data_IF_198703388030
#
_entry.id   IF_198703388030
#
_cell.length_a   1.000
_cell.length_b   1.000
_cell.length_c   1.000
_cell.angle_alpha   90.00
_cell.angle_beta   90.00
_cell.angle_gamma   90.00
#
_symmetry.space_group_name_H-M   'P 1'
#
loop_
_entity.id
_entity.type
_entity.pdbx_description
1 polymer ?
#
# COMPACT_ATOMS: atom_id res chain seq x y z
N UNK A 1 55.13 47.43 -10.67
CA UNK A 1 54.62 46.24 -11.21
C UNK A 1 53.15 45.75 -10.23
N UNK A 2 52.36 46.17 -10.55
CA UNK A 2 50.89 45.94 -9.79
C UNK A 2 50.14 44.52 -10.39
N UNK A 3 49.73 43.67 -9.49
CA UNK A 3 49.56 41.98 -9.65
C UNK A 3 47.51 43.03 -9.08
N UNK A 4 46.60 42.70 -10.78
CA UNK A 4 45.65 42.87 -10.33
C UNK A 4 44.63 41.22 -10.09
N UNK A 5 44.68 41.52 -8.97
CA UNK A 5 43.56 40.28 -8.63
C UNK A 5 41.84 40.11 -9.18
N UNK A 6 41.83 39.51 -10.22
CA UNK A 6 40.66 39.61 -10.74
C UNK A 6 39.35 38.49 -9.56
N UNK A 7 38.10 38.98 -9.42
CA UNK A 7 37.30 38.90 -8.49
C UNK A 7 36.23 37.47 -8.96
N UNK A 8 36.46 36.31 -8.65
CA UNK A 8 35.66 35.12 -9.87
C UNK A 8 34.58 35.88 -8.87
N UNK A 9 33.15 35.74 -9.82
CA UNK A 9 31.44 36.53 -9.34
C UNK A 9 31.47 34.71 -9.19
N UNK A 10 30.99 34.29 -8.17
CA UNK A 10 29.62 33.27 -7.95
C UNK A 10 28.57 33.36 -8.38
N UNK A 11 28.11 32.84 -9.59
CA UNK A 11 27.32 32.73 -9.77
C UNK A 11 25.98 31.78 -9.25
N UNK A 12 25.35 32.62 -8.54
CA UNK A 12 24.58 31.37 -7.41
C UNK A 12 23.01 30.24 -8.79
N UNK A 13 23.50 29.61 -8.80
CA UNK A 13 22.00 28.52 -10.00
C UNK A 13 21.29 28.49 -8.70
N UNK A 14 20.39 29.44 -8.80
CA UNK A 14 18.96 29.28 -8.08
C UNK A 14 18.08 28.20 -8.96
N UNK A 15 17.93 27.02 -8.06
CA UNK A 15 17.43 26.02 -8.44
C UNK A 15 16.05 26.28 -8.59
N UNK A 16 15.45 26.76 -9.51
CA UNK A 16 13.66 26.85 -10.02
C UNK A 16 13.45 25.47 -10.35
N UNK A 17 13.03 25.37 -8.74
CA UNK A 17 12.86 23.50 -9.23
C UNK A 17 10.76 23.89 -10.03
N UNK A 18 10.72 23.77 -10.81
CA UNK A 18 9.10 23.70 -10.96
C UNK A 18 7.88 23.20 -10.15
N UNK A 19 6.88 24.02 -9.67
CA UNK A 19 5.87 23.35 -8.73
C UNK A 19 5.86 22.12 -9.13
N UNK A 20 5.74 21.38 -8.10
CA UNK A 20 5.55 19.53 -7.86
C UNK A 20 4.05 19.81 -8.63
N UNK A 21 3.29 19.26 -9.52
CA UNK A 21 2.45 19.12 -9.74
C UNK A 21 1.43 18.33 -8.65
N UNK A 22 0.41 18.59 -8.45
CA UNK A 22 -0.36 18.45 -7.21
C UNK A 22 -0.45 16.45 -7.32
N UNK A 23 -0.33 16.01 -5.84
CA UNK A 23 -0.32 14.45 -6.04
C UNK A 23 -2.18 14.46 -6.11
N UNK A 24 -1.99 13.49 -7.60
CA UNK A 24 -3.59 12.93 -7.50
C UNK A 24 -3.88 12.39 -6.35
N UNK A 25 -5.41 12.56 -6.15
CA UNK A 25 -6.39 11.90 -4.81
C UNK A 25 -7.77 11.44 -5.66
N UNK A 26 -7.93 10.37 -4.50
CA UNK A 26 -9.14 9.90 -4.65
C UNK A 26 -9.71 10.00 -3.50
N UNK A 27 -11.28 10.07 -3.87
CA UNK A 27 -12.31 9.77 -2.44
C UNK A 27 -12.50 7.94 -1.88
N UNK A 28 -12.02 8.33 -0.41
CA UNK A 28 -12.75 6.99 0.61
C UNK A 28 -13.32 7.24 1.07
N UNK A 29 -14.91 7.09 1.16
CA UNK A 29 -15.78 7.30 1.99
C UNK A 29 -15.73 9.16 1.72
N UNK A 30 -15.33 9.91 3.55
CA UNK A 30 -15.46 11.06 3.51
C UNK A 30 -13.99 11.59 3.44
N UNK A 31 -13.14 11.01 3.33
CA UNK A 31 -11.38 11.05 3.59
C UNK A 31 -10.97 11.41 1.54
N UNK A 32 -10.08 12.15 1.68
CA UNK A 32 -9.36 12.40 0.86
C UNK A 32 -7.50 11.61 0.57
N UNK A 33 -7.78 10.71 -0.45
CA UNK A 33 -6.49 9.62 0.05
C UNK A 33 -5.95 9.68 -1.01
N UNK A 34 -4.54 9.99 -1.22
CA UNK A 34 -3.21 10.37 -2.33
C UNK A 34 -3.36 8.89 -3.12
N UNK A 35 -3.05 8.47 -4.19
CA UNK A 35 -3.22 7.67 -5.16
C UNK A 35 -2.03 6.77 -5.47
N UNK A 36 -0.99 7.15 -4.16
CA UNK A 36 -0.41 6.84 -4.35
C UNK A 36 -0.32 6.47 -2.20
N UNK A 37 -0.11 4.90 -1.63
CA UNK A 37 -0.43 4.77 -0.22
C UNK A 37 0.66 4.27 0.03
N UNK A 38 1.38 4.69 1.13
CA UNK A 38 2.70 3.97 1.62
C UNK A 38 2.28 2.81 2.29
N UNK A 39 2.87 1.60 1.77
CA UNK A 39 2.91 0.31 2.85
C UNK A 39 3.54 -0.21 3.55
N UNK A 40 3.47 -0.76 4.42
CA UNK A 40 4.24 -1.08 5.60
C UNK A 40 5.24 -2.21 5.72
N UNK A 41 5.31 -3.44 4.42
CA UNK A 41 5.89 -4.34 4.64
C UNK A 41 7.23 -4.56 4.93
N UNK A 42 7.99 -3.37 4.28
CA UNK A 42 9.44 -3.47 4.48
C UNK A 42 9.70 -2.67 6.35
N UNK A 43 8.74 -1.78 6.73
CA UNK A 43 8.95 -1.10 7.93
C UNK A 43 8.45 -2.81 8.76
N UNK A 44 8.18 -3.40 8.53
CA UNK A 44 7.45 -5.02 9.64
C UNK A 44 8.23 -6.29 9.30
N UNK A 45 9.00 -6.11 8.09
CA UNK A 45 10.27 -6.90 7.73
C UNK A 45 9.83 -7.93 6.98
N UNK A 46 8.74 -8.27 6.45
CA UNK A 46 7.92 -8.69 5.62
C UNK A 46 8.29 -8.29 4.03
N UNK A 47 9.53 -9.31 3.84
CA UNK A 47 10.18 -9.07 2.40
C UNK A 47 9.64 -9.61 1.38
N UNK A 48 8.69 -10.96 1.39
CA UNK A 48 8.29 -11.54 0.60
C UNK A 48 9.56 -12.28 -0.53
N UNK A 49 11.23 -12.09 -0.03
CA UNK A 49 11.60 -12.76 -0.96
C UNK A 49 12.62 -13.63 0.53
N UNK A 50 13.37 -13.47 1.42
CA UNK A 50 14.27 -14.21 2.39
C UNK A 50 14.25 -13.53 3.81
N UNK A 51 14.55 -14.64 4.90
CA UNK A 51 14.46 -14.32 6.16
C UNK A 51 15.54 -13.30 6.39
N UNK A 52 16.42 -13.30 5.52
CA UNK A 52 17.85 -12.20 5.25
C UNK A 52 17.60 -10.82 4.98
N UNK A 53 16.56 -11.00 3.83
CA UNK A 53 15.87 -9.51 3.53
C UNK A 53 15.02 -9.21 4.53
N UNK A 54 14.47 -9.82 5.35
CA UNK A 54 13.54 -9.67 6.18
C UNK A 54 13.89 -9.08 7.39
N UNK A 55 15.22 -9.16 7.81
CA UNK A 55 16.06 -8.82 9.21
C UNK A 55 16.76 -7.86 8.54
N UNK A 56 17.34 -7.73 7.32
CA UNK A 56 18.15 -6.15 6.52
C UNK A 56 17.10 -5.11 6.91
N UNK A 57 15.71 -5.51 6.83
CA UNK A 57 14.58 -4.31 6.51
C UNK A 57 14.39 -4.00 8.12
N UNK A 58 14.23 -4.98 8.94
CA UNK A 58 13.51 -5.02 10.39
C UNK A 58 14.57 -3.59 10.91
N UNK A 59 16.47 -4.08 10.90
CA UNK A 59 17.57 -3.64 11.16
C UNK A 59 17.93 -2.66 10.72
N UNK A 60 17.53 -1.98 9.55
CA UNK A 60 17.43 -0.64 8.94
C UNK A 60 16.37 0.45 9.65
N UNK A 61 14.87 -0.60 9.94
CA UNK A 61 13.92 0.49 10.42
C UNK A 61 13.76 0.70 11.68
N UNK A 62 14.85 2.15 12.17
CA UNK A 62 14.60 2.41 13.54
C UNK A 62 13.16 3.17 13.36
N UNK A 63 12.90 3.75 15.04
CA UNK A 63 11.34 4.70 14.78
C UNK A 63 11.92 6.04 13.94
N UNK A 64 13.21 6.36 14.40
CA UNK A 64 14.09 7.21 13.49
C UNK A 64 13.40 7.21 12.19
N UNK A 65 14.09 6.20 11.43
CA UNK A 65 13.61 6.11 9.95
C UNK A 65 12.65 6.03 9.36
N UNK A 66 11.60 5.63 10.45
CA UNK A 66 10.19 5.77 10.16
C UNK A 66 9.73 7.02 10.27
N UNK A 67 9.84 7.26 10.67
CA UNK A 67 9.46 9.27 11.32
C UNK A 67 9.99 10.11 9.58
N UNK A 68 11.12 9.34 9.22
CA UNK A 68 11.96 10.15 7.93
C UNK A 68 11.26 10.05 6.84
N UNK A 69 11.02 8.26 6.74
CA UNK A 69 9.98 7.68 5.54
C UNK A 69 9.25 8.46 5.63
N UNK A 70 8.26 8.75 6.65
CA UNK A 70 6.62 9.22 6.50
C UNK A 70 6.66 10.45 6.42
N UNK A 71 7.70 11.47 7.09
CA UNK A 71 8.20 13.02 6.61
C UNK A 71 8.21 13.35 5.30
N UNK A 72 9.34 12.78 4.13
CA UNK A 72 9.06 12.61 2.72
C UNK A 72 8.34 11.98 2.24
N UNK A 73 7.36 10.95 2.59
CA UNK A 73 6.05 10.95 1.85
C UNK A 73 5.12 11.92 2.07
N UNK A 74 4.88 12.78 3.19
CA UNK A 74 4.27 14.13 3.69
C UNK A 74 4.61 15.13 2.95
N UNK A 75 5.92 15.20 2.86
CA UNK A 75 6.21 16.28 1.36
C UNK A 75 6.20 16.05 0.36
N UNK A 76 6.49 14.36 -0.15
CA UNK A 76 5.99 14.10 -1.67
C UNK A 76 4.66 14.14 -1.68
N UNK A 77 3.41 14.28 -1.11
CA UNK A 77 1.85 15.18 -0.89
C UNK A 77 1.40 13.46 -0.49
N UNK A 78 1.83 12.17 -0.30
CA UNK A 78 1.11 11.20 0.33
C UNK A 78 0.95 11.57 1.65
N UNK A 79 -0.82 10.90 1.64
CA UNK A 79 -1.68 11.61 3.25
C UNK A 79 -2.02 10.16 3.46
N UNK A 80 -1.72 9.24 3.27
CA UNK A 80 -1.93 8.06 3.92
C UNK A 80 -0.91 6.29 3.71
N UNK A 81 -1.28 5.97 5.11
CA UNK A 81 -0.20 4.85 5.29
C UNK A 81 -1.33 3.64 5.89
N UNK A 82 -0.81 2.51 4.95
CA UNK A 82 -1.50 1.26 5.37
C UNK A 82 -0.30 0.22 5.63
N UNK A 83 -1.00 0.20 7.38
CA UNK A 83 -0.51 -1.39 8.12
C UNK A 83 -1.37 -1.95 8.92
N UNK A 84 -0.54 -3.27 9.43
CA UNK A 84 -0.86 -3.75 10.50
C UNK A 84 -0.40 -3.15 12.08
N UNK A 85 -1.17 -3.53 13.21
CA UNK A 85 -0.86 -3.28 14.20
C UNK A 85 0.42 -3.71 14.50
N UNK A 86 1.24 -2.78 14.88
CA UNK A 86 2.23 -3.19 15.42
C UNK A 86 3.39 -2.22 16.09
N UNK A 87 3.92 -2.38 17.22
CA UNK A 87 4.22 -1.13 18.30
C UNK A 87 5.31 0.12 17.72
N UNK A 88 5.74 -0.07 16.68
CA UNK A 88 6.75 0.50 15.76
C UNK A 88 5.60 1.50 15.04
N UNK A 89 4.37 1.28 14.64
CA UNK A 89 3.56 2.21 13.76
C UNK A 89 2.97 3.27 14.86
N UNK A 90 2.45 2.25 16.32
CA UNK A 90 1.45 2.92 17.50
C UNK A 90 2.24 4.00 17.58
N UNK A 91 3.56 3.46 18.04
CA UNK A 91 4.77 5.04 18.35
C UNK A 91 4.76 5.86 17.08
N UNK A 92 5.21 5.49 16.08
CA UNK A 92 5.30 6.34 14.55
C UNK A 92 3.56 7.19 14.67
N UNK A 93 2.25 6.88 14.67
CA UNK A 93 1.51 7.58 14.65
C UNK A 93 1.04 8.50 15.95
N UNK A 94 1.66 8.42 16.71
CA UNK A 94 1.65 9.08 18.04
C UNK A 94 2.65 10.33 17.78
N UNK A 95 4.20 10.24 17.31
CA UNK A 95 5.09 11.08 17.46
C UNK A 95 5.01 12.21 16.47
N UNK A 96 4.07 11.93 15.27
CA UNK A 96 3.68 12.32 13.98
C UNK A 96 2.67 13.31 14.80
N UNK A 97 1.57 12.84 15.29
CA UNK A 97 0.57 13.45 15.71
C UNK A 97 1.05 14.71 16.92
N UNK A 98 2.19 13.96 17.81
CA UNK A 98 2.71 14.77 18.54
C UNK A 98 3.57 16.18 18.09
N UNK A 99 3.92 15.96 16.84
CA UNK A 99 5.05 16.74 15.82
C UNK A 99 3.97 17.80 15.06
N UNK A 100 2.63 17.69 15.10
CA UNK A 100 1.44 18.71 14.54
C UNK A 100 1.63 18.24 12.92
N UNK A 101 2.22 17.39 12.84
CA UNK A 101 2.20 16.42 11.09
C UNK A 101 0.92 15.42 11.36
N UNK A 102 -0.01 15.32 10.66
CA UNK A 102 -0.89 14.01 10.49
C UNK A 102 -0.76 13.34 8.98
N UNK A 103 -1.05 11.90 9.55
CA UNK A 103 -1.34 10.96 8.46
C UNK A 103 -2.37 9.91 8.74
N UNK A 104 -3.05 9.87 7.55
CA UNK A 104 -4.19 8.79 7.47
C UNK A 104 -3.77 7.50 7.58
N UNK A 105 -4.41 6.80 8.61
CA UNK A 105 -4.15 5.49 8.97
C UNK A 105 -4.99 3.90 8.31
N UNK A 106 -4.81 3.16 7.40
CA UNK A 106 -5.64 2.35 6.86
C UNK A 106 -4.98 1.08 7.79
N UNK A 107 -5.60 0.62 8.57
CA UNK A 107 -5.23 -0.90 9.39
C UNK A 107 -5.76 -1.99 8.79
N UNK A 108 -4.72 -2.87 8.33
CA UNK A 108 -4.91 -4.36 8.48
C UNK A 108 -5.39 -5.03 9.23
N UNK A 109 -6.67 -5.88 9.38
CA UNK A 109 -6.75 -6.31 10.46
C UNK A 109 -6.48 -7.83 10.41
N UNK A 110 -5.85 -8.37 11.70
CA UNK A 110 -5.44 -10.17 11.68
C UNK A 110 -5.63 -10.34 12.59
N UNK A 111 -5.57 -11.80 13.66
CA UNK A 111 -5.58 -12.01 14.88
C UNK A 111 -4.90 -11.06 15.80
N UNK A 112 -5.71 -10.91 17.08
CA UNK A 112 -6.81 -10.96 17.25
C UNK A 112 -7.57 -9.98 16.93
N UNK A 113 -7.86 -8.75 16.24
CA UNK A 113 -8.53 -8.19 16.18
C UNK A 113 -9.39 -8.66 15.07
N UNK A 114 -9.52 -9.50 14.33
CA UNK A 114 -10.52 -9.88 13.22
C UNK A 114 -11.49 -10.70 14.53
N UNK A 115 -11.03 -11.40 15.47
CA UNK A 115 -11.84 -12.06 16.40
C UNK A 115 -12.46 -11.44 17.90
N UNK A 116 -11.64 -10.91 18.20
CA UNK A 116 -12.12 -10.08 19.70
C UNK A 116 -12.43 -8.50 19.24
N UNK A 117 -13.83 -8.42 19.35
CA UNK A 117 -14.56 -7.10 19.27
C UNK A 117 -13.59 -5.64 20.76
N UNK A 118 -13.24 -6.14 21.42
CA UNK A 118 -12.40 -5.44 22.85
C UNK A 118 -11.10 -5.01 21.61
N UNK A 119 -10.18 -5.97 21.80
CA UNK A 119 -9.02 -5.47 20.71
C UNK A 119 -9.30 -4.26 19.28
N UNK A 120 -10.16 -4.66 18.76
CA UNK A 120 -10.63 -3.97 17.76
C UNK A 120 -11.12 -2.63 18.15
N UNK A 121 -11.58 -2.42 19.22
CA UNK A 121 -12.56 -1.14 20.03
C UNK A 121 -11.29 -0.53 20.19
N UNK A 122 -10.05 -1.20 21.33
CA UNK A 122 -9.16 -0.74 21.77
C UNK A 122 -7.73 0.03 20.65
N UNK A 123 -7.75 -0.62 19.64
CA UNK A 123 -7.37 -0.20 18.34
C UNK A 123 -7.79 1.00 17.80
N UNK A 124 -9.25 1.16 17.24
CA UNK A 124 -9.82 2.30 17.21
C UNK A 124 -9.77 3.25 17.78
N UNK A 125 -9.57 3.66 19.21
CA UNK A 125 -9.98 3.96 20.03
C UNK A 125 -8.39 5.09 20.30
N UNK A 126 -7.22 4.67 20.26
CA UNK A 126 -6.26 4.37 20.49
C UNK A 126 -5.66 5.67 19.27
N UNK A 127 -5.36 4.65 17.89
CA UNK A 127 -4.94 5.14 16.75
C UNK A 127 -5.49 5.78 15.92
N UNK A 128 -7.09 5.61 15.95
CA UNK A 128 -8.11 6.51 15.21
C UNK A 128 -8.04 6.12 13.49
N UNK A 129 -7.75 5.02 13.05
CA UNK A 129 -7.80 4.40 11.62
C UNK A 129 -8.99 5.21 11.03
N UNK A 130 -8.59 5.66 9.51
CA UNK A 130 -9.57 6.01 8.71
C UNK A 130 -10.22 5.15 8.12
N UNK A 131 -9.95 3.75 8.05
CA UNK A 131 -10.37 2.16 7.38
C UNK A 131 -10.00 1.24 8.50
N UNK A 132 -10.79 0.08 8.10
CA UNK A 132 -10.12 -1.10 8.34
C UNK A 132 -10.56 -2.19 7.77
N UNK A 133 -8.97 -2.80 7.06
CA UNK A 133 -9.33 -4.18 5.89
C UNK A 133 -9.25 -5.58 6.48
N UNK A 134 -10.36 -6.20 6.50
CA UNK A 134 -9.56 -7.62 6.73
C UNK A 134 -8.87 -8.28 5.90
N UNK A 135 -7.86 -8.70 6.49
CA UNK A 135 -6.51 -9.50 6.49
C UNK A 135 -6.93 -10.65 5.01
N UNK A 136 -6.23 -10.01 3.53
CA UNK A 136 -6.18 -10.81 2.29
C UNK A 136 -5.92 -12.43 2.60
N UNK A 137 -5.22 -12.64 3.66
CA UNK A 137 -4.56 -14.09 3.63
C UNK A 137 -5.95 -14.71 4.48
N UNK A 138 -6.51 -14.20 5.48
CA UNK A 138 -7.43 -14.97 6.26
C UNK A 138 -8.94 -15.04 4.72
N UNK A 139 -8.64 -14.03 4.44
CA UNK A 139 -10.16 -14.18 3.43
C UNK A 139 -9.87 -14.91 2.35
N UNK A 140 -8.42 -14.97 1.71
CA UNK A 140 -8.60 -16.16 1.13
C UNK A 140 -8.46 -17.68 1.70
N UNK A 141 -8.24 -17.93 3.12
CA UNK A 141 -8.10 -18.96 3.67
C UNK A 141 -9.82 -19.29 3.62
N UNK A 142 -10.20 -18.54 4.22
CA UNK A 142 -12.09 -18.44 4.73
C UNK A 142 -12.40 -18.77 3.52
N UNK A 143 -12.32 -17.74 2.16
CA UNK A 143 -12.55 -18.47 1.18
C UNK A 143 -13.09 -19.91 0.27
N UNK A 144 -11.53 -20.60 0.77
CA UNK A 144 -11.21 -21.92 0.41
C UNK A 144 -12.06 -22.78 1.52
N UNK A 145 -12.12 -22.33 2.69
CA UNK A 145 -13.20 -23.16 3.58
C UNK A 145 -14.56 -23.32 3.66
N UNK A 146 -15.26 -22.22 2.86
CA UNK A 146 -16.47 -22.20 2.46
C UNK A 146 -17.17 -21.20 3.32
N UNK A 147 -16.33 -20.57 4.39
CA UNK A 147 -16.64 -19.67 5.53
C UNK A 147 -16.61 -17.94 4.97
N UNK A 148 -16.33 -17.97 3.38
CA UNK A 148 -16.11 -16.25 3.56
C UNK A 148 -17.21 -15.32 4.22
N UNK A 149 -18.22 -15.60 4.59
CA UNK A 149 -19.43 -14.84 5.64
C UNK A 149 -18.82 -14.10 6.78
N UNK A 150 -17.63 -14.71 7.17
CA UNK A 150 -17.31 -14.38 8.34
C UNK A 150 -16.04 -12.95 8.29
N UNK A 151 -16.06 -12.34 7.16
CA UNK A 151 -14.94 -11.86 6.47
C UNK A 151 -16.24 -10.01 6.17
N UNK A 152 -17.43 -11.02 5.97
CA UNK A 152 -18.64 -9.60 5.49
C UNK A 152 -19.38 -9.38 6.90
N UNK A 153 -19.22 -10.32 8.16
CA UNK A 153 -19.55 -10.13 9.26
C UNK A 153 -18.38 -8.56 10.20
N UNK A 154 -17.17 -9.02 10.03
CA UNK A 154 -16.43 -8.62 10.12
C UNK A 154 -16.59 -7.14 9.55
N UNK A 155 -17.07 -6.75 8.63
CA UNK A 155 -16.81 -5.56 7.61
C UNK A 155 -18.30 -4.89 8.07
N UNK A 156 -19.36 -5.47 8.48
CA UNK A 156 -20.36 -5.16 9.49
C UNK A 156 -19.85 -4.67 10.95
N UNK A 157 -19.18 -5.23 11.55
CA UNK A 157 -18.70 -4.71 12.47
C UNK A 157 -17.77 -3.50 12.91
N UNK A 158 -16.76 -3.53 11.72
CA UNK A 158 -16.25 -2.34 11.66
C UNK A 158 -17.48 -0.82 11.44
N UNK A 159 -17.41 -1.18 10.27
CA UNK A 159 -19.02 -0.09 10.06
C UNK A 159 -19.79 0.18 11.31
N UNK A 160 -20.38 -0.61 12.13
CA UNK A 160 -21.08 0.02 13.16
C UNK A 160 -20.21 0.34 14.30
N UNK A 161 -18.74 0.57 14.36
CA UNK A 161 -18.00 1.45 15.35
C UNK A 161 -17.83 2.58 14.27
N UNK A 162 -18.10 3.19 13.36
CA UNK A 162 -18.19 4.16 12.86
C UNK A 162 -16.88 4.20 11.72
N UNK A 163 -16.64 3.54 11.29
CA UNK A 163 -15.06 3.14 10.44
C UNK A 163 -15.06 2.35 9.17
N UNK A 164 -14.91 3.34 8.29
CA UNK A 164 -14.53 2.38 6.84
C UNK A 164 -14.45 1.41 7.10
N UNK A 165 -14.91 -0.09 6.10
CA UNK A 165 -14.48 -0.74 6.24
C UNK A 165 -14.53 -2.07 4.93
N UNK A 166 -13.21 -2.37 4.67
CA UNK A 166 -12.55 -2.92 3.40
C UNK A 166 -12.29 -4.59 3.68
N UNK A 167 -12.29 -5.45 2.60
CA UNK A 167 -11.98 -6.57 2.07
C UNK A 167 -10.40 -6.62 1.38
N UNK A 168 -9.73 -7.34 2.24
CA UNK A 168 -8.13 -7.51 0.90
C UNK A 168 -8.32 -8.80 0.43
N UNK A 169 -8.28 -9.84 -0.40
CA UNK A 169 -7.40 -10.70 -0.93
C UNK A 169 -6.76 -10.63 -2.04
N UNK A 170 -6.08 -11.84 -2.12
CA UNK A 170 -5.16 -12.55 -3.08
C UNK A 170 -5.50 -13.17 -4.24
N UNK A 171 -6.90 -13.33 -4.15
CA UNK A 171 -7.76 -14.18 -5.15
C UNK A 171 -8.39 -13.41 -5.52
N UNK A 172 -8.59 -13.10 -6.73
CA UNK A 172 -9.67 -12.62 -7.41
C UNK A 172 -10.85 -12.88 -7.22
N UNK A 173 -11.27 -14.09 -7.27
CA UNK A 173 -12.80 -14.49 -7.46
C UNK A 173 -13.39 -14.02 -5.78
N UNK A 174 -12.40 -14.19 -4.82
CA UNK A 174 -12.96 -13.35 -3.56
C UNK A 174 -13.80 -12.26 -3.29
N UNK A 175 -12.75 -11.52 -4.28
CA UNK A 175 -13.58 -9.48 -4.68
C UNK A 175 -14.84 -9.81 -5.45
N UNK A 176 -14.49 -10.84 -6.67
CA UNK A 176 -15.69 -10.78 -7.37
C UNK A 176 -17.32 -11.19 -6.65
N UNK A 177 -16.65 -12.39 -5.82
CA UNK A 177 -17.89 -13.04 -4.84
C UNK A 177 -18.17 -11.85 -3.86
N UNK A 178 -17.55 -10.83 -3.04
CA UNK A 178 -17.83 -10.04 -2.55
C UNK A 178 -19.03 -8.64 -3.44
N UNK A 179 -18.20 -8.38 -4.48
CA UNK A 179 -19.29 -7.47 -5.31
C UNK A 179 -21.10 -8.18 -5.66
N UNK A 180 -20.90 -9.28 -6.20
CA UNK A 180 -21.90 -10.41 -7.08
C UNK A 180 -22.87 -10.30 -5.84
N UNK A 181 -22.85 -10.75 -4.60
CA UNK A 181 -23.51 -11.07 -3.54
C UNK A 181 -23.64 -9.44 -3.07
N UNK A 182 -22.98 -8.31 -3.23
CA UNK A 182 -23.60 -6.80 -2.64
C UNK A 182 -23.46 -6.62 -1.49
N UNK A 183 -21.79 -6.83 -1.39
CA UNK A 183 -21.79 -6.89 0.23
C UNK A 183 -21.37 -5.23 0.73
N UNK A 184 -21.95 -4.79 1.51
CA UNK A 184 -21.84 -3.46 1.75
C UNK A 184 -20.65 -2.73 2.42
N UNK A 185 -19.59 -2.85 1.30
CA UNK A 185 -18.05 -2.27 1.83
C UNK A 185 -17.68 -1.19 1.42
N UNK A 186 -16.80 -0.42 1.75
CA UNK A 186 -16.48 1.11 1.50
C UNK A 186 -15.48 1.01 0.27
N UNK A 187 -14.31 -0.22 0.57
CA UNK A 187 -13.65 -0.34 -0.59
C UNK A 187 -12.98 -1.55 -0.55
N UNK A 188 -12.11 -1.82 -1.68
CA UNK A 188 -11.54 -3.27 -1.75
C UNK A 188 -9.54 -3.11 -1.69
N UNK A 189 -9.06 -4.44 -1.56
CA UNK A 189 -7.52 -4.05 -1.17
C UNK A 189 -7.24 -5.31 -2.35
N UNK A 190 -6.75 -5.12 -3.41
CA UNK A 190 -6.78 -6.23 -4.23
C UNK A 190 -5.23 -6.32 -4.66
N UNK A 191 -4.60 -7.24 -4.47
CA UNK A 191 -3.44 -8.06 -4.56
C UNK A 191 -3.09 -7.97 -5.94
N UNK A 192 -2.00 -7.39 -6.69
CA UNK A 192 -1.93 -7.75 -8.35
C UNK A 192 -1.38 -9.12 -8.42
N UNK A 193 -0.48 -10.27 -7.35
CA UNK A 193 -0.71 -11.65 -7.25
C UNK A 193 -1.09 -12.14 -6.89
N UNK A 194 -1.83 -13.55 -7.39
CA UNK A 194 -2.28 -14.44 -6.44
C UNK A 194 -1.29 -15.06 -5.97
N UNK A 195 -0.34 -14.67 -4.65
CA UNK A 195 0.57 -15.39 -3.59
C UNK A 195 -0.31 -16.49 -2.73
N UNK A 196 -1.37 -16.40 -2.51
CA UNK A 196 -2.85 -17.50 -2.10
C UNK A 196 -2.83 -18.82 -2.14
N UNK A 197 -2.10 -19.46 -3.71
CA UNK A 197 -2.54 -20.59 -4.18
C UNK A 197 -2.70 -21.74 -3.41
N UNK A 198 -3.13 -22.71 -3.66
CA UNK A 198 -2.50 -23.86 -2.61
C UNK A 198 -1.60 -24.75 -3.32
N UNK A 199 -0.83 -25.87 -3.09
CA UNK A 199 0.26 -26.49 -3.36
C UNK A 199 -0.68 -27.30 -4.46
N UNK A 200 -1.03 -27.83 -4.61
CA UNK A 200 -2.15 -28.42 -5.94
C UNK A 200 -2.84 -27.30 -7.35
N UNK A 201 -2.95 -26.16 -6.67
CA UNK A 201 -3.01 -24.81 -7.44
C UNK A 201 -1.68 -25.37 -8.64
N UNK A 202 -0.53 -24.70 -7.69
CA UNK A 202 0.64 -24.36 -7.97
C UNK A 202 1.76 -26.04 -8.99
N UNK A 203 0.95 -27.27 -8.22
CA UNK A 203 1.44 -28.14 -9.09
C UNK A 203 0.66 -28.31 -10.17
N UNK A 204 -0.54 -27.66 -10.35
CA UNK A 204 -1.09 -28.00 -11.86
C UNK A 204 -0.75 -26.94 -12.91
N UNK A 205 -0.37 -25.17 -12.05
CA UNK A 205 -0.30 -24.71 -12.80
C UNK A 205 1.41 -24.63 -13.64
N UNK A 206 2.49 -25.58 -12.78
CA UNK A 206 3.98 -25.36 -12.86
C UNK A 206 4.48 -26.75 -13.35
N UNK A 207 3.62 -27.92 -12.94
CA UNK A 207 4.12 -28.94 -12.90
C UNK A 207 5.69 -28.99 -11.99
N UNK A 208 5.38 -28.69 -10.75
CA UNK A 208 6.55 -28.42 -9.97
C UNK A 208 6.13 -27.04 -8.80
N UNK A 209 7.45 -27.38 -7.49
CA UNK A 209 6.97 -26.71 -6.33
C UNK A 209 7.92 -25.42 -6.61
N UNK A 210 7.73 -24.00 -6.28
CA UNK A 210 8.52 -22.83 -6.57
C UNK A 210 9.55 -23.11 -5.40
N UNK A 211 10.88 -22.68 -4.76
CA UNK A 211 11.27 -22.54 -3.85
C UNK A 211 11.14 -21.01 -3.43
N UNK A 212 9.83 -20.52 -2.48
CA UNK A 212 9.28 -19.54 -2.01
C UNK A 212 7.86 -19.09 -2.69
N UNK A 213 7.68 -17.95 -2.52
CA UNK A 213 6.20 -17.36 -2.43
C UNK A 213 6.20 -17.18 -4.24
N UNK A 214 5.25 -17.46 -4.70
CA UNK A 214 4.46 -17.86 -6.23
C UNK A 214 4.22 -16.30 -7.00
N UNK A 215 4.89 -15.92 -7.95
CA UNK A 215 4.80 -13.95 -8.28
C UNK A 215 4.23 -14.69 -9.85
N UNK A 216 3.11 -14.61 -10.64
CA UNK A 216 3.12 -15.28 -12.19
C UNK A 216 2.78 -13.45 -13.23
N UNK A 217 3.52 -13.50 -13.88
CA UNK A 217 3.30 -12.38 -14.65
C UNK A 217 2.21 -12.21 -15.32
N UNK A 218 1.11 -13.41 -15.73
CA UNK A 218 0.06 -13.37 -15.91
C UNK A 218 -1.08 -12.85 -14.54
N UNK A 219 -0.53 -13.03 -13.53
CA UNK A 219 -1.55 -12.49 -11.92
C UNK A 219 -2.12 -11.23 -12.13
N UNK A 220 -1.05 -10.31 -12.77
CA UNK A 220 -1.88 -8.44 -12.92
C UNK A 220 -2.74 -8.28 -13.58
N UNK A 221 -3.21 -8.91 -14.78
CA UNK A 221 -3.66 -8.33 -15.71
C UNK A 221 -5.28 -9.06 -14.86
N UNK A 222 -5.16 -10.40 -14.40
CA UNK A 222 -6.76 -10.55 -14.42
C UNK A 222 -7.47 -10.52 -13.02
N UNK A 223 -6.23 -9.77 -12.00
CA UNK A 223 -6.71 -8.82 -11.17
C UNK A 223 -6.98 -7.52 -11.47
N UNK A 224 -6.77 -6.69 -12.04
CA UNK A 224 -7.05 -5.55 -13.32
C UNK A 224 -8.00 -6.02 -13.53
N UNK A 225 -8.64 -7.25 -14.21
CA UNK A 225 -10.14 -7.36 -14.89
C UNK A 225 -11.01 -6.90 -13.77
N UNK A 226 -11.04 -7.71 -12.64
CA UNK A 226 -12.02 -7.71 -11.39
C UNK A 226 -11.93 -5.81 -10.80
N UNK A 227 -10.73 -4.98 -10.57
CA UNK A 227 -10.47 -4.23 -10.13
C UNK A 227 -11.37 -3.19 -11.14
N UNK A 228 -11.71 -3.48 -12.42
CA UNK A 228 -12.43 -2.43 -13.53
C UNK A 228 -14.19 -3.18 -13.66
N UNK A 229 -13.93 -3.75 -13.06
CA UNK A 229 -15.63 -4.32 -13.19
C UNK A 229 -16.17 -4.05 -11.64
N UNK A 230 -15.48 -3.78 -10.48
CA UNK A 230 -16.09 -3.69 -9.21
C UNK A 230 -16.80 -2.25 -9.14
N UNK A 231 -17.49 -1.57 -8.44
CA UNK A 231 -17.85 -0.46 -8.42
C UNK A 231 -17.05 0.33 -7.18
N UNK A 232 -16.73 -0.27 -6.54
CA UNK A 232 -16.14 0.12 -5.59
C UNK A 232 -14.52 0.69 -5.19
N UNK A 233 -14.05 1.64 -4.99
CA UNK A 233 -12.67 2.01 -4.84
C UNK A 233 -11.51 0.74 -4.60
N UNK A 234 -10.64 0.36 -5.41
CA UNK A 234 -9.66 -0.69 -5.41
C UNK A 234 -8.38 0.07 -4.78
N UNK A 235 -8.00 -0.68 -3.62
CA UNK A 235 -6.41 -0.24 -3.40
C UNK A 235 -5.79 -1.49 -3.67
N UNK A 236 -4.71 -1.41 -5.04
CA UNK A 236 -4.04 -2.14 -5.34
C UNK A 236 -2.55 -2.34 -5.01
N UNK A 237 -2.30 -3.29 -4.29
CA UNK A 237 -0.89 -3.26 -3.89
C UNK A 237 0.37 -5.05 -4.29
N UNK A 238 1.53 -4.76 -3.85
CA UNK A 238 2.29 -5.33 -4.69
C UNK A 238 2.51 -5.32 -5.78
N UNK A 239 2.11 -4.10 -6.71
CA UNK A 239 2.58 -4.03 -7.97
C UNK A 239 4.19 -4.02 -8.11
N UNK A 240 4.74 -3.92 -7.51
CA UNK A 240 6.23 -4.31 -7.44
C UNK A 240 6.54 -5.86 -7.95
N UNK A 241 5.55 -6.29 -7.23
CA UNK A 241 5.98 -8.39 -6.65
C UNK A 241 6.86 -8.53 -5.71
N UNK A 242 7.16 -7.40 -4.51
CA UNK A 242 7.62 -7.82 -3.60
C UNK A 242 9.45 -7.24 -4.04
N UNK A 243 9.29 -6.51 -4.76
CA UNK A 243 10.74 -6.39 -5.27
C UNK A 243 11.59 -7.01 -6.50
N UNK A 244 10.34 -7.81 -7.34
CA UNK A 244 11.08 -8.86 -8.50
C UNK A 244 10.73 -7.35 -9.32
N UNK A 245 10.10 -6.93 -9.66
CA UNK A 245 10.00 -5.67 -10.76
C UNK A 245 11.06 -4.41 -9.93
N UNK A 246 11.96 -4.69 -9.57
CA UNK A 246 12.75 -3.39 -9.32
C UNK A 246 14.14 -4.14 -9.88
N UNK A 247 14.37 -5.26 -10.34
CA UNK A 247 15.88 -5.49 -10.65
C UNK A 247 16.67 -4.96 -11.91
N UNK A 248 15.79 -4.09 -12.94
CA UNK A 248 16.37 -3.61 -14.18
C UNK A 248 15.69 -1.95 -13.68
N UNK A 249 16.42 -1.25 -14.26
CA UNK A 249 16.42 0.36 -14.61
C UNK A 249 14.88 0.75 -15.70
N UNK A 250 13.54 1.33 -14.77
CA UNK A 250 12.72 1.43 -15.67
C UNK A 250 11.78 0.18 -15.13
N UNK A 251 12.36 -1.01 -14.11
CA UNK A 251 10.97 -1.69 -13.99
C UNK A 251 9.84 -1.17 -13.12
N UNK A 252 10.31 -0.34 -11.99
CA UNK A 252 9.61 0.66 -10.72
C UNK A 252 8.91 1.21 -11.92
N UNK A 253 9.10 2.35 -13.10
CA UNK A 253 8.53 3.07 -13.35
C UNK A 253 7.30 2.19 -14.19
N UNK A 254 7.80 1.30 -15.00
CA UNK A 254 6.89 0.29 -15.64
C UNK A 254 5.41 -0.02 -15.03
N UNK A 255 6.17 -1.07 -13.87
CA UNK A 255 5.51 -1.48 -12.91
C UNK A 255 4.07 -0.49 -12.27
N UNK A 256 4.37 0.84 -12.11
CA UNK A 256 3.50 2.25 -11.90
C UNK A 256 2.36 2.88 -13.14
N UNK A 257 3.45 2.75 -14.25
CA UNK A 257 2.69 3.01 -15.45
C UNK A 257 1.33 1.59 -15.83
N UNK A 258 1.83 0.63 -15.70
CA UNK A 258 1.32 -0.60 -15.89
C UNK A 258 -0.24 -0.54 -14.57
N UNK A 259 -0.24 0.05 -13.79
CA UNK A 259 -0.90 -0.31 -12.80
C UNK A 259 -2.10 0.52 -12.93
N UNK A 260 -1.68 1.85 -13.27
CA UNK A 260 -2.58 3.01 -13.42
C UNK A 260 -2.96 3.20 -14.30
N UNK A 261 -2.47 2.45 -15.59
CA UNK A 261 -3.41 2.55 -17.10
C UNK A 261 -4.16 0.67 -16.69
N UNK A 262 -4.20 0.26 -16.00
CA UNK A 262 -5.31 -0.62 -15.39
C UNK A 262 -6.09 -0.74 -14.53
N UNK A 263 -6.03 0.37 -13.31
CA UNK A 263 -7.15 0.50 -12.74
C UNK A 263 -8.06 1.26 -12.83
N UNK A 264 -8.67 1.85 -11.94
CA UNK A 264 -9.77 2.76 -12.30
C UNK A 264 -9.41 4.25 -11.67
N UNK A 265 -10.15 5.33 -12.36
CA UNK A 265 -9.14 6.82 -11.64
C UNK A 265 -9.89 6.97 -10.11
N UNK A 266 -10.51 6.66 -9.77
CA UNK A 266 -11.38 5.96 -8.38
C UNK A 266 -10.40 5.48 -7.71
N UNK A 267 -9.55 4.71 -8.32
CA UNK A 267 -8.66 3.63 -7.54
C UNK A 267 -6.99 4.23 -7.05
N UNK A 268 -6.37 3.79 -6.01
CA UNK A 268 -4.94 3.98 -5.55
C UNK A 268 -4.10 2.53 -5.50
N UNK A 269 -2.53 3.08 -5.14
CA UNK A 269 -1.81 1.75 -5.23
C UNK A 269 -1.07 1.69 -4.05
N UNK A 270 -1.08 0.75 -3.32
CA UNK A 270 -0.23 0.91 -1.96
C UNK A 270 1.39 0.40 -2.37
N UNK A 271 2.05 0.83 -1.89
CA UNK A 271 3.51 0.75 -2.25
C UNK A 271 4.47 0.77 -1.08
N UNK A 272 5.15 -0.60 -0.44
CA UNK A 272 6.24 -0.20 0.76
C UNK A 272 7.69 0.15 0.13
N UNK A 273 8.40 1.05 0.63
CA UNK A 273 9.12 1.93 0.43
C UNK A 273 10.67 1.24 1.66
N UNK A 274 11.42 1.28 0.44
CA UNK A 274 13.07 0.77 1.70
C UNK A 274 14.07 1.82 0.65
N UNK A 275 14.19 3.23 1.24
CA UNK A 275 14.72 4.16 0.92
C UNK A 275 16.26 4.44 1.46
N UNK A 276 16.76 3.48 1.49
CA UNK A 276 18.11 3.19 1.97
C UNK A 276 19.18 3.01 0.57
N UNK A 277 18.72 3.41 -0.33
CA UNK A 277 20.29 3.81 -1.34
C UNK A 277 19.47 4.83 -2.57
N UNK A 278 18.05 4.82 -2.14
CA UNK A 278 17.16 6.24 -3.49
C UNK A 278 16.29 6.58 -2.74
N UNK A 279 15.96 7.75 -2.80
CA UNK A 279 14.62 8.58 -2.71
C UNK A 279 13.16 8.38 -3.39
N UNK A 280 12.92 6.76 -2.65
CA UNK A 280 11.03 6.41 -3.28
C UNK A 280 10.46 6.85 -3.09
N UNK A 281 10.27 7.84 -1.78
CA UNK A 281 9.27 8.02 -1.63
C UNK A 281 8.85 9.88 -2.72
N UNK A 282 10.00 10.54 -2.94
CA UNK A 282 9.87 10.99 -4.44
C UNK A 282 10.26 10.57 -5.42
N UNK A 283 10.86 9.36 -6.06
CA UNK A 283 10.49 8.67 -7.28
C UNK A 283 9.15 8.26 -7.38
N UNK A 284 8.76 7.15 -6.69
CA UNK A 284 7.50 6.60 -6.48
C UNK A 284 6.31 7.71 -6.64
N UNK A 285 6.19 9.11 -6.16
CA UNK A 285 5.44 9.90 -6.54
C UNK A 285 5.53 10.91 -7.59
N UNK A 286 6.63 10.34 -8.25
CA UNK A 286 6.82 11.27 -9.28
C UNK A 286 5.96 10.25 -10.50
N UNK A 287 6.66 9.27 -10.34
CA UNK A 287 5.54 8.37 -11.14
C UNK A 287 4.34 8.20 -10.85
N UNK A 288 3.77 8.47 -9.57
CA UNK A 288 1.98 8.26 -9.93
C UNK A 288 1.39 10.02 -10.01
N UNK A 289 2.29 10.68 -9.85
CA UNK A 289 1.88 12.25 -11.39
C UNK A 289 2.10 12.03 -12.35
N UNK A 290 2.67 10.87 -12.83
CA UNK A 290 3.07 10.85 -14.31
C UNK A 290 1.96 10.56 -14.87
N UNK A 291 1.33 9.26 -14.62
CA UNK A 291 1.07 7.92 -14.51
C UNK A 291 -0.61 7.84 -13.95
N UNK A 292 -0.91 8.38 -13.19
CA UNK A 292 -1.72 8.51 -12.67
C UNK A 292 -3.01 10.06 -12.87
N UNK A 293 -4.14 9.66 -13.58
CA UNK A 293 -4.46 10.83 -14.11
C UNK A 293 -5.17 11.60 -12.84
N UNK A 294 -5.65 12.91 -12.88
CA UNK A 294 -6.30 13.92 -11.97
C UNK A 294 -7.91 13.00 -12.57
N UNK A 295 -8.14 13.50 -11.16
CA UNK A 295 -9.96 12.49 -11.26
C UNK A 295 -10.36 13.75 -11.70
N UNK A 296 -11.09 14.18 -12.83
CA UNK A 296 -11.79 15.40 -13.12
C UNK A 296 -13.16 14.65 -12.00
N UNK A 297 -12.93 16.28 -11.10
CA UNK A 297 -14.15 16.24 -10.25
C UNK A 297 -15.81 16.19 -11.42
#
# INVERSE_FOLDING_TARGET
MGVTAAALGATGLSSNAAPLDKMPMIRLGRYQVSRLIVGSNPILGYSHVSSVMDRLMMDYYTLERIQDLLSGCLEAGLNTWQTSAHEKVDRSLVTLRDSGRDIQWIFLASSPHLEDPKALKEIILRNQPIAIVHHGGVSDRLWREGKIEQAHDFAKRVQDLGVLAGLSAHNPAVIRHAEEKGWNLDFYMTCFYRVSRTPEEIQTELKGMPLGELFLANDPPKMCEVIRQVKRPCLGYKILAAGRNCSQPGDVERAFEFAFRNIKPSDAVIVGMFPRYRNEPAEDAAYTRRFAPLSTE
#
